data_IF_467030439595
#
_entry.id   IF_467030439595
#
_cell.length_a   1.000
_cell.length_b   1.000
_cell.length_c   1.000
_cell.angle_alpha   90.00
_cell.angle_beta   90.00
_cell.angle_gamma   90.00
#
_symmetry.space_group_name_H-M   'P 1'
#
loop_
_entity.id
_entity.type
_entity.pdbx_description
1 polymer ?
#
# COMPACT_ATOMS: atom_id res chain seq x y z
N UNK A 1 13.57 -5.95 21.21
CA UNK A 1 12.42 -6.82 21.49
C UNK A 1 11.23 -7.16 20.63
N UNK A 2 11.25 -6.84 19.83
CA UNK A 2 10.58 -7.20 18.35
C UNK A 2 10.93 -7.57 17.25
N UNK A 3 12.35 -7.81 17.22
CA UNK A 3 12.56 -8.65 15.85
C UNK A 3 12.70 -10.78 16.12
N UNK A 4 12.60 -10.98 17.53
CA UNK A 4 12.35 -12.40 17.28
C UNK A 4 11.28 -13.26 17.40
N UNK A 5 10.07 -12.20 16.59
CA UNK A 5 8.63 -12.93 16.74
C UNK A 5 8.66 -13.22 15.18
N UNK A 6 9.35 -12.76 14.30
CA UNK A 6 9.40 -12.89 12.72
C UNK A 6 9.82 -13.90 12.44
N UNK A 7 10.69 -14.89 13.16
CA UNK A 7 11.30 -15.96 12.74
C UNK A 7 10.89 -17.60 13.05
N UNK A 8 9.18 -17.35 13.83
CA UNK A 8 8.59 -18.69 14.03
C UNK A 8 7.40 -18.89 13.28
N UNK A 9 7.60 -19.08 11.83
CA UNK A 9 6.47 -19.17 10.54
C UNK A 9 6.69 -18.98 9.47
N UNK A 10 8.06 -19.55 9.19
CA UNK A 10 8.88 -20.01 8.26
C UNK A 10 8.07 -21.10 7.37
N UNK A 11 7.27 -21.41 7.01
CA UNK A 11 6.86 -22.62 5.73
C UNK A 11 8.27 -23.31 5.61
N UNK A 12 8.64 -24.49 6.54
CA UNK A 12 8.88 -25.20 5.60
C UNK A 12 8.71 -26.19 4.31
N UNK A 13 9.15 -25.42 3.67
CA UNK A 13 8.98 -26.47 2.45
C UNK A 13 9.72 -27.23 2.04
N UNK A 14 10.39 -28.23 3.04
CA UNK A 14 11.22 -29.76 2.97
C UNK A 14 9.71 -30.71 3.86
N UNK A 15 9.38 -30.19 4.80
CA UNK A 15 7.93 -30.97 5.38
C UNK A 15 6.79 -30.70 4.25
N UNK A 16 6.50 -29.89 3.90
CA UNK A 16 5.13 -29.14 3.24
C UNK A 16 5.53 -28.82 1.97
N UNK A 17 5.52 -29.76 0.80
CA UNK A 17 5.76 -29.15 -0.73
C UNK A 17 4.84 -28.21 -1.10
N UNK A 18 5.26 -27.10 -1.20
CA UNK A 18 3.96 -26.51 -2.32
C UNK A 18 3.25 -27.25 -3.28
N UNK A 19 1.60 -27.36 -3.05
CA UNK A 19 0.94 -28.21 -4.40
C UNK A 19 1.80 -27.81 -5.63
N UNK A 20 1.40 -28.64 -6.95
CA UNK A 20 1.47 -28.35 -7.95
C UNK A 20 0.40 -27.77 -8.50
N UNK A 21 0.14 -26.76 -9.60
CA UNK A 21 -0.50 -26.13 -9.60
C UNK A 21 -0.92 -26.86 -10.86
N UNK A 22 -2.11 -26.89 -11.66
CA UNK A 22 -2.79 -27.36 -13.14
C UNK A 22 -1.87 -26.66 -13.76
N UNK A 23 -1.94 -27.27 -15.18
CA UNK A 23 -1.64 -26.80 -15.97
C UNK A 23 -2.38 -25.89 -16.95
N UNK A 24 -2.20 -24.98 -17.84
CA UNK A 24 -3.45 -24.40 -18.75
C UNK A 24 -4.47 -25.35 -19.47
N UNK A 25 -4.38 -26.35 -19.67
CA UNK A 25 -5.35 -27.52 -20.30
C UNK A 25 -6.23 -28.37 -18.85
N UNK A 26 -5.95 -28.00 -18.12
CA UNK A 26 -6.60 -28.52 -16.65
C UNK A 26 -7.07 -27.84 -15.52
N UNK A 27 -7.85 -28.02 -14.82
CA UNK A 27 -8.32 -27.72 -13.48
C UNK A 27 -8.38 -28.01 -12.66
N UNK A 28 -8.40 -27.28 -11.14
CA UNK A 28 -8.39 -28.08 -9.62
C UNK A 28 -9.42 -28.03 -9.15
N UNK A 29 -10.27 -29.07 -8.86
CA UNK A 29 -11.38 -29.17 -8.12
C UNK A 29 -11.93 -28.75 -6.88
N UNK A 30 -12.78 -28.64 -6.36
CA UNK A 30 -12.77 -28.35 -5.08
C UNK A 30 -12.72 -29.76 -3.75
N UNK A 31 -13.25 -30.68 -4.70
CA UNK A 31 -12.96 -32.23 -4.18
C UNK A 31 -11.86 -32.53 -3.67
N UNK A 32 -10.82 -31.93 -3.63
CA UNK A 32 -9.36 -32.06 -3.64
C UNK A 32 -8.93 -33.05 -4.04
N UNK A 33 -9.75 -33.86 -5.61
CA UNK A 33 -9.01 -34.40 -6.38
C UNK A 33 -8.04 -33.92 -7.45
N UNK A 34 -7.59 -34.52 -8.07
CA UNK A 34 -6.18 -34.18 -8.54
C UNK A 34 -7.14 -34.02 -9.74
N UNK A 35 -6.06 -32.89 -10.32
CA UNK A 35 -6.35 -31.87 -11.75
C UNK A 35 -7.09 -32.91 -13.21
N UNK A 36 -8.44 -31.85 -13.60
CA UNK A 36 -8.97 -32.77 -14.21
C UNK A 36 -9.30 -31.99 -15.83
N UNK A 37 -9.14 -32.42 -16.60
CA UNK A 37 -9.37 -31.49 -17.82
C UNK A 37 -10.24 -30.43 -17.74
N UNK A 38 -10.14 -29.63 -18.59
CA UNK A 38 -11.34 -28.55 -18.96
C UNK A 38 -12.32 -29.08 -19.59
N UNK A 39 -13.66 -28.45 -19.48
CA UNK A 39 -15.00 -28.91 -19.66
C UNK A 39 -15.51 -28.22 -20.85
N UNK A 40 -15.56 -28.76 -21.59
CA UNK A 40 -16.23 -28.28 -23.38
C UNK A 40 -17.27 -27.37 -23.02
N UNK A 41 -17.05 -26.15 -23.58
CA UNK A 41 -18.54 -25.22 -23.87
C UNK A 41 -20.17 -26.37 -23.65
N UNK A 42 -20.96 -25.79 -23.06
CA UNK A 42 -22.04 -26.29 -23.03
C UNK A 42 -22.41 -27.91 -21.85
N UNK A 43 -20.78 -28.20 -21.74
CA UNK A 43 -20.63 -28.84 -20.13
C UNK A 43 -21.11 -28.55 -18.89
N UNK A 44 -21.49 -29.72 -18.06
CA UNK A 44 -21.82 -28.55 -16.65
C UNK A 44 -20.58 -28.58 -16.02
N UNK A 45 -20.79 -27.57 -14.98
CA UNK A 45 -19.58 -26.70 -13.94
C UNK A 45 -20.21 -25.94 -12.87
N UNK A 46 -19.05 -25.85 -12.15
CA UNK A 46 -19.68 -25.20 -10.26
C UNK A 46 -19.72 -23.91 -10.76
N UNK A 47 -20.41 -23.40 -9.99
CA UNK A 47 -21.08 -22.04 -10.17
C UNK A 47 -19.55 -21.25 -9.47
N UNK A 48 -19.12 -19.91 -10.58
CA UNK A 48 -18.54 -19.48 -10.93
C UNK A 48 -17.45 -19.84 -10.72
N UNK A 49 -17.22 -21.18 -11.15
CA UNK A 49 -15.62 -22.01 -11.61
C UNK A 49 -15.85 -21.28 -13.26
N UNK A 50 -15.44 -20.45 -13.30
CA UNK A 50 -15.28 -20.09 -14.66
C UNK A 50 -13.69 -20.63 -15.41
N UNK A 51 -12.63 -21.22 -14.53
CA UNK A 51 -11.60 -21.47 -14.75
C UNK A 51 -11.71 -23.63 -15.34
N UNK A 52 -12.86 -23.72 -14.80
CA UNK A 52 -13.26 -25.40 -15.43
C UNK A 52 -13.06 -25.30 -16.67
N UNK A 53 -13.99 -24.69 -17.71
CA UNK A 53 -14.27 -24.26 -18.72
C UNK A 53 -13.24 -23.91 -19.88
N UNK A 54 -13.87 -24.57 -20.78
CA UNK A 54 -12.10 -24.22 -21.97
C UNK A 54 -12.98 -23.35 -23.07
N UNK A 55 -11.77 -22.40 -23.36
CA UNK A 55 -11.65 -21.51 -24.52
C UNK A 55 -11.07 -20.01 -23.86
N UNK A 56 -11.27 -19.19 -25.00
CA UNK A 56 -10.79 -17.77 -24.73
C UNK A 56 -12.35 -17.10 -23.90
N UNK A 57 -12.10 -16.75 -23.04
CA UNK A 57 -12.87 -16.01 -21.92
C UNK A 57 -14.36 -16.84 -21.73
N UNK A 58 -14.24 -18.18 -21.54
CA UNK A 58 -14.71 -19.09 -20.91
C UNK A 58 -15.78 -18.18 -19.78
N UNK A 59 -17.01 -18.55 -19.15
CA UNK A 59 -18.16 -18.15 -18.15
C UNK A 59 -18.55 -19.04 -18.05
N UNK A 60 -18.68 -19.59 -16.15
CA UNK A 60 -19.91 -20.82 -15.77
C UNK A 60 -20.72 -19.65 -15.53
N UNK A 61 -21.99 -20.11 -16.90
CA UNK A 61 -23.13 -19.38 -15.91
C UNK A 61 -24.37 -20.48 -15.85
N UNK A 62 -25.42 -20.25 -14.55
CA UNK A 62 -25.84 -21.27 -14.28
C UNK A 62 -25.67 -22.85 -14.65
N UNK A 63 -24.71 -23.03 -13.93
CA UNK A 63 -23.98 -24.48 -14.14
C UNK A 63 -23.68 -24.97 -15.49
N UNK A 64 -23.45 -24.44 -16.16
CA UNK A 64 -23.22 -24.49 -17.82
C UNK A 64 -22.26 -23.52 -18.09
N UNK A 65 -20.94 -24.43 -19.32
CA UNK A 65 -20.09 -23.48 -19.45
C UNK A 65 -20.47 -22.74 -20.69
N UNK A 66 -20.46 -21.78 -20.87
CA UNK A 66 -20.26 -20.67 -22.00
C UNK A 66 -19.10 -19.78 -22.61
N UNK A 67 -18.67 -19.08 -23.95
CA UNK A 67 -18.17 -18.36 -24.33
C UNK A 67 -18.47 -17.43 -24.09
N UNK A 68 -17.84 -16.19 -23.73
CA UNK A 68 -18.49 -14.84 -23.49
C UNK A 68 -18.40 -14.05 -25.17
N UNK A 69 -19.02 -13.62 -25.76
CA UNK A 69 -18.86 -13.22 -27.25
C UNK A 69 -20.08 -12.86 -27.68
N UNK A 70 -21.39 -13.30 -27.11
CA UNK A 70 -22.43 -13.19 -27.82
C UNK A 70 -23.02 -11.46 -28.73
N UNK A 71 -23.28 -11.34 -29.26
CA UNK A 71 -23.21 -9.70 -30.01
C UNK A 71 -24.71 -9.38 -29.75
N UNK A 72 -25.12 -8.26 -30.18
CA UNK A 72 -26.25 -7.64 -30.06
C UNK A 72 -27.31 -8.08 -30.54
N UNK A 73 -28.53 -8.17 -29.86
CA UNK A 73 -29.36 -8.78 -30.69
C UNK A 73 -29.14 -10.59 -30.29
N UNK A 74 -28.13 -11.25 -29.67
CA UNK A 74 -27.93 -12.28 -29.55
C UNK A 74 -28.62 -12.88 -28.11
N UNK A 75 -29.29 -14.36 -28.72
CA UNK A 75 -29.44 -15.15 -27.56
C UNK A 75 -28.05 -14.78 -26.18
N UNK A 76 -28.79 -14.55 -25.13
CA UNK A 76 -27.47 -14.40 -23.48
C UNK A 76 -28.45 -15.67 -22.48
N UNK A 77 -26.78 -15.86 -21.83
CA UNK A 77 -27.25 -16.76 -20.94
C UNK A 77 -26.82 -15.27 -19.50
N UNK A 78 -27.49 -15.99 -18.68
CA UNK A 78 -27.06 -14.61 -17.10
C UNK A 78 -27.30 -15.74 -16.15
N UNK A 79 -26.63 -15.66 -15.24
CA UNK A 79 -26.48 -16.05 -14.01
C UNK A 79 -26.23 -15.07 -12.74
N UNK A 80 -27.62 -15.33 -12.02
CA UNK A 80 -27.63 -14.38 -11.04
C UNK A 80 -27.32 -14.78 -9.77
N UNK A 81 -25.77 -13.85 -8.79
CA UNK A 81 -25.93 -14.43 -7.39
C UNK A 81 -25.93 -13.51 -5.92
N UNK A 82 -26.58 -13.29 -5.39
CA UNK A 82 -27.03 -12.98 -4.07
C UNK A 82 -25.76 -13.08 -2.95
N UNK A 83 -25.04 -12.34 -2.76
CA UNK A 83 -24.72 -12.55 -1.56
C UNK A 83 -25.37 -11.58 -0.32
N UNK A 84 -25.74 -12.01 0.72
CA UNK A 84 -26.16 -11.31 2.10
C UNK A 84 -24.72 -11.30 3.07
N UNK A 85 -24.50 -10.12 3.44
CA UNK A 85 -22.87 -9.95 4.43
C UNK A 85 -23.81 -9.35 5.36
N UNK A 86 -23.43 -8.77 6.81
CA UNK A 86 -24.10 -8.37 8.03
C UNK A 86 -22.86 -7.32 8.13
N UNK A 87 -23.36 -5.67 8.43
CA UNK A 87 -22.61 -4.66 8.63
C UNK A 87 -21.99 -4.57 10.30
N UNK A 88 -21.34 -3.30 10.75
CA UNK A 88 -20.83 -3.74 11.81
C UNK A 88 -21.95 -3.41 13.60
N UNK A 89 -23.04 -3.07 12.55
CA UNK A 89 -24.48 -3.09 13.17
C UNK A 89 -25.47 -4.63 13.22
N UNK A 90 -24.92 -5.34 12.48
CA UNK A 90 -25.56 -6.55 12.53
C UNK A 90 -26.98 -6.68 11.22
N UNK A 91 -26.82 -5.56 10.38
CA UNK A 91 -28.18 -5.83 9.63
C UNK A 91 -27.46 -6.36 8.24
N UNK A 92 -28.61 -6.84 7.60
CA UNK A 92 -27.97 -7.75 6.54
C UNK A 92 -28.01 -6.22 5.04
N UNK A 93 -26.60 -6.38 4.91
CA UNK A 93 -26.42 -5.97 2.79
C UNK A 93 -26.75 -7.04 2.28
N UNK A 94 -27.65 -7.13 1.01
CA UNK A 94 -27.77 -7.87 -0.06
C UNK A 94 -26.95 -7.28 -0.82
N UNK A 95 -25.96 -7.80 -1.43
CA UNK A 95 -25.53 -7.58 -2.85
C UNK A 95 -25.88 -8.30 -3.97
N UNK A 96 -26.35 -8.10 -4.89
CA UNK A 96 -26.62 -8.82 -6.08
C UNK A 96 -25.62 -8.75 -7.17
N UNK A 97 -24.56 -9.59 -7.61
CA UNK A 97 -23.94 -9.77 -8.70
C UNK A 97 -24.48 -10.73 -9.83
N UNK A 98 -24.21 -10.17 -11.02
CA UNK A 98 -24.73 -10.75 -11.90
C UNK A 98 -24.21 -11.00 -13.63
N UNK A 99 -23.75 -12.14 -13.68
CA UNK A 99 -22.44 -12.27 -14.77
C UNK A 99 -23.30 -12.52 -16.37
N UNK A 100 -22.56 -12.81 -17.22
CA UNK A 100 -23.91 -12.95 -18.27
C UNK A 100 -22.26 -12.99 -19.50
N UNK A 101 -23.09 -13.85 -20.73
CA UNK A 101 -21.91 -13.61 -22.01
C UNK A 101 -22.03 -12.81 -22.76
N UNK A 102 -22.46 -11.66 -23.05
CA UNK A 102 -22.47 -10.80 -24.35
C UNK A 102 -21.26 -10.20 -24.03
N UNK A 103 -21.36 -9.61 -25.26
CA UNK A 103 -19.56 -8.66 -25.50
C UNK A 103 -19.82 -7.07 -25.57
N UNK A 104 -18.50 -6.89 -24.86
CA UNK A 104 -18.34 -5.27 -24.82
C UNK A 104 -19.37 -4.79 -24.94
N UNK A 105 -19.73 -3.61 -24.17
CA UNK A 105 -20.79 -2.66 -24.24
C UNK A 105 -22.15 -2.92 -24.28
N UNK A 106 -22.02 -4.09 -24.18
CA UNK A 106 -23.62 -5.04 -24.03
C UNK A 106 -23.47 -5.59 -22.35
N UNK A 107 -24.90 -6.08 -22.47
CA UNK A 107 -25.41 -6.69 -21.24
C UNK A 107 -26.75 -7.64 -21.27
N UNK A 108 -26.97 -8.49 -20.46
CA UNK A 108 -28.11 -9.64 -20.96
C UNK A 108 -28.82 -9.09 -20.05
N UNK A 109 -30.03 -8.54 -21.29
CA UNK A 109 -31.34 -8.18 -20.61
C UNK A 109 -32.48 -9.10 -21.17
N UNK A 110 -33.64 -10.18 -20.21
CA UNK A 110 -34.26 -11.16 -20.33
C UNK A 110 -34.11 -12.38 -21.68
N UNK A 111 -32.66 -12.68 -21.40
CA UNK A 111 -32.31 -13.21 -22.68
C UNK A 111 -31.54 -13.19 -23.95
N UNK A 112 -31.97 -11.55 -24.01
CA UNK A 112 -31.19 -10.75 -25.54
C UNK A 112 -30.12 -9.79 -24.89
N UNK A 113 -28.99 -9.60 -25.37
CA UNK A 113 -27.75 -8.75 -25.71
C UNK A 113 -28.56 -7.15 -25.81
N UNK A 114 -28.30 -6.44 -25.19
CA UNK A 114 -28.72 -5.17 -25.35
C UNK A 114 -27.39 -4.24 -25.20
N UNK A 115 -27.81 -2.98 -25.64
CA UNK A 115 -26.88 -2.13 -25.52
C UNK A 115 -26.66 -1.61 -24.02
N UNK A 116 -25.27 -0.60 -23.42
CA UNK A 116 -25.27 -0.61 -22.17
C UNK A 116 -25.67 0.74 -22.39
N UNK A 117 -26.08 1.54 -21.08
CA UNK A 117 -26.42 2.69 -21.15
C UNK A 117 -25.04 4.10 -20.60
N UNK A 118 -25.52 4.59 -21.68
CA UNK A 118 -24.54 5.80 -21.27
C UNK A 118 -24.99 6.80 -20.10
N UNK A 119 -23.52 7.58 -19.82
CA UNK A 119 -23.40 8.50 -18.06
C UNK A 119 -24.51 8.83 -18.21
N UNK A 120 -25.14 9.17 -16.85
CA UNK A 120 -26.17 9.74 -16.83
C UNK A 120 -27.99 9.36 -16.77
N UNK A 121 -27.80 8.02 -17.48
CA UNK A 121 -29.16 7.05 -17.33
C UNK A 121 -29.50 6.29 -16.58
N UNK A 122 -30.49 6.19 -16.35
CA UNK A 122 -30.98 5.60 -14.92
C UNK A 122 -30.87 3.90 -15.16
N UNK A 123 -30.17 3.32 -14.57
CA UNK A 123 -29.36 2.31 -13.99
C UNK A 123 -29.86 1.55 -12.98
N UNK A 124 -30.16 0.37 -12.40
CA UNK A 124 -30.23 -0.95 -11.66
C UNK A 124 -29.07 -1.04 -11.05
N UNK A 125 -28.04 -1.79 -12.04
CA UNK A 125 -26.96 -2.45 -11.43
C UNK A 125 -25.79 -1.59 -12.49
N UNK A 126 -24.19 -1.98 -12.06
CA UNK A 126 -22.98 -1.77 -12.50
C UNK A 126 -22.95 -1.79 -14.16
N UNK A 127 -23.22 -3.31 -14.74
CA UNK A 127 -23.61 -3.59 -16.36
C UNK A 127 -23.98 -3.17 -16.84
N UNK A 128 -24.92 -2.36 -16.17
CA UNK A 128 -26.33 -1.49 -17.29
C UNK A 128 -26.14 -0.51 -17.88
N UNK A 129 -24.26 0.12 -17.41
CA UNK A 129 -23.32 1.42 -17.60
C UNK A 129 -22.44 0.54 -18.53
N UNK A 130 -21.96 1.78 -19.79
CA UNK A 130 -21.04 1.77 -20.43
C UNK A 130 -19.66 2.22 -19.31
N UNK A 131 -19.63 2.87 -18.44
CA UNK A 131 -18.85 3.02 -17.39
C UNK A 131 -18.80 1.83 -16.60
N UNK A 132 -19.74 0.97 -16.57
CA UNK A 132 -19.39 -0.31 -15.37
C UNK A 132 -19.56 0.38 -14.11
N UNK A 133 -20.54 1.36 -13.91
CA UNK A 133 -20.63 1.75 -12.57
C UNK A 133 -21.73 2.60 -12.47
N UNK A 134 -23.03 1.87 -12.06
CA UNK A 134 -24.31 2.39 -11.25
C UNK A 134 -23.85 3.27 -9.90
N UNK A 135 -24.48 4.66 -9.46
CA UNK A 135 -24.51 5.18 -8.23
C UNK A 135 -26.04 4.18 -8.11
N UNK A 136 -25.46 4.75 -6.26
CA UNK A 136 -26.67 4.23 -5.37
C UNK A 136 -27.98 5.33 -5.92
N UNK A 137 -28.21 6.17 -6.30
CA UNK A 137 -29.10 7.40 -7.11
C UNK A 137 -29.57 6.40 -8.23
N UNK A 138 -28.98 5.48 -8.93
CA UNK A 138 -29.78 4.82 -9.25
C UNK A 138 -28.94 5.36 -11.08
N UNK A 139 -28.21 5.89 -11.28
CA UNK A 139 -27.39 6.76 -12.55
C UNK A 139 -25.93 6.50 -13.08
N UNK A 140 -26.14 6.03 -14.21
CA UNK A 140 -24.60 5.83 -14.87
C UNK A 140 -23.44 6.79 -14.49
N UNK A 141 -22.47 6.25 -13.48
CA UNK A 141 -21.65 7.32 -13.23
C UNK A 141 -19.90 7.01 -13.70
N UNK A 142 -19.28 7.66 -14.00
CA UNK A 142 -17.60 7.46 -14.66
C UNK A 142 -17.26 6.66 -13.13
N UNK A 143 -17.31 5.43 -13.25
CA UNK A 143 -16.32 4.52 -12.01
C UNK A 143 -15.51 4.97 -11.37
N UNK A 144 -15.29 5.00 -9.50
CA UNK A 144 -13.91 5.17 -8.82
C UNK A 144 -12.52 5.35 -9.18
N UNK A 145 -12.63 4.09 -10.35
CA UNK A 145 -11.43 3.84 -10.82
C UNK A 145 -10.13 4.31 -11.62
N UNK A 146 -10.94 5.75 -12.59
CA UNK A 146 -10.43 6.30 -13.15
C UNK A 146 -9.88 7.00 -12.70
N UNK A 147 -8.66 7.57 -13.00
CA UNK A 147 -7.62 8.39 -12.47
C UNK A 147 -8.21 9.73 -12.20
N UNK A 148 -8.92 10.30 -10.84
CA UNK A 148 -9.15 11.46 -10.63
C UNK A 148 -7.94 12.67 -11.01
N UNK A 149 -8.19 13.18 -11.79
CA UNK A 149 -7.20 14.45 -12.37
C UNK A 149 -7.26 15.13 -10.89
N UNK A 150 -6.35 15.25 -10.09
CA UNK A 150 -6.08 15.82 -8.83
C UNK A 150 -6.50 17.56 -9.27
N UNK A 151 -7.27 18.26 -8.50
CA UNK A 151 -7.29 19.46 -8.83
C UNK A 151 -6.49 20.23 -7.96
N UNK A 152 -5.90 21.03 -9.46
CA UNK A 152 -4.72 21.78 -9.03
C UNK A 152 -4.24 22.70 -7.56
N UNK A 153 -5.58 22.80 -7.11
CA UNK A 153 -5.51 23.63 -6.05
C UNK A 153 -4.67 22.57 -4.43
N UNK A 154 -5.16 21.34 -4.82
CA UNK A 154 -4.56 20.10 -4.03
C UNK A 154 -2.56 20.37 -4.38
N UNK A 155 -2.04 20.48 -5.11
CA UNK A 155 -1.11 20.58 -5.60
C UNK A 155 -0.05 21.76 -4.51
N UNK A 156 -1.02 22.52 -5.23
CA UNK A 156 -0.83 23.96 -4.14
C UNK A 156 -0.30 24.05 -2.85
N UNK A 157 -1.35 23.14 -1.93
CA UNK A 157 -1.21 23.04 -0.61
C UNK A 157 -0.35 22.06 0.04
N UNK A 158 -0.24 21.18 -0.69
CA UNK A 158 0.85 19.81 -0.80
C UNK A 158 2.05 20.54 -0.62
N UNK A 159 2.24 21.52 -1.94
CA UNK A 159 3.95 22.01 -2.19
C UNK A 159 4.01 23.19 -0.68
N UNK A 160 3.08 23.58 -0.54
CA UNK A 160 3.41 24.39 0.99
C UNK A 160 3.37 23.87 1.88
N UNK A 161 2.87 22.99 2.28
CA UNK A 161 2.88 22.00 3.15
C UNK A 161 4.69 21.36 3.66
N UNK A 162 5.39 21.08 2.20
CA UNK A 162 6.53 20.57 2.21
C UNK A 162 7.48 22.07 2.31
N UNK A 163 7.16 22.93 1.73
CA UNK A 163 7.81 24.13 2.05
C UNK A 163 8.26 24.54 3.34
N UNK A 164 7.32 24.62 4.14
CA UNK A 164 6.35 25.26 5.02
C UNK A 164 7.55 24.28 6.36
N UNK A 165 7.92 22.88 6.13
CA UNK A 165 7.99 21.69 6.70
C UNK A 165 9.67 22.07 6.34
N UNK A 166 10.17 22.39 5.26
CA UNK A 166 11.63 22.22 5.63
C UNK A 166 11.75 23.76 5.84
N UNK A 167 11.39 25.00 5.82
CA UNK A 167 11.61 26.05 6.45
C UNK A 167 11.46 25.77 7.92
N UNK A 168 10.90 25.29 8.54
CA UNK A 168 11.05 25.08 10.03
C UNK A 168 11.81 23.97 10.47
N UNK A 169 12.39 23.16 9.74
CA UNK A 169 13.03 22.36 10.09
C UNK A 169 14.68 23.10 9.89
N UNK A 170 14.92 23.45 8.71
CA UNK A 170 15.92 24.78 8.83
C UNK A 170 16.10 25.65 9.77
N UNK A 171 14.99 26.27 10.01
CA UNK A 171 15.39 27.28 10.97
C UNK A 171 15.50 26.81 12.78
N UNK A 172 15.12 25.62 12.53
CA UNK A 172 15.27 25.27 14.17
C UNK A 172 17.07 24.79 14.05
N UNK A 173 17.24 24.07 12.97
CA UNK A 173 18.90 23.50 13.11
C UNK A 173 19.96 24.82 13.49
N UNK A 174 19.30 25.55 12.55
CA UNK A 174 20.15 27.25 12.33
C UNK A 174 20.35 27.46 14.13
N UNK A 175 19.25 27.59 14.33
CA UNK A 175 18.70 28.15 15.72
C UNK A 175 19.63 27.54 16.80
N UNK A 176 19.51 26.31 17.18
CA UNK A 176 20.12 25.43 17.76
C UNK A 176 21.52 25.44 17.35
N UNK A 177 22.40 25.08 16.22
CA UNK A 177 24.02 25.63 15.76
C UNK A 177 24.22 27.01 16.38
N UNK A 178 23.22 27.76 16.22
CA UNK A 178 23.84 29.21 16.55
C UNK A 178 24.23 29.30 18.17
N UNK A 179 23.33 28.75 19.01
CA UNK A 179 23.38 28.53 20.16
C UNK A 179 24.35 27.68 20.78
N UNK A 180 24.45 26.28 20.07
CA UNK A 180 25.94 25.92 20.37
C UNK A 180 27.13 26.53 20.21
N UNK A 181 27.70 27.23 18.79
CA UNK A 181 28.40 28.72 18.44
C UNK A 181 28.56 29.29 19.91
N UNK A 182 27.69 29.80 19.92
CA UNK A 182 28.08 31.08 21.32
C UNK A 182 28.60 30.32 22.64
N UNK A 183 28.43 29.24 22.61
CA UNK A 183 28.64 28.28 23.96
C UNK A 183 30.35 27.94 23.77
N UNK A 184 30.39 27.51 22.21
CA UNK A 184 31.97 26.63 22.30
C UNK A 184 32.72 28.44 22.12
N UNK A 185 32.17 29.28 22.19
CA UNK A 185 32.91 30.75 21.44
C UNK A 185 33.34 31.17 22.83
N UNK A 186 32.41 31.28 24.32
CA UNK A 186 32.61 31.41 25.57
C UNK A 186 33.52 30.71 26.26
N UNK A 187 33.46 28.79 26.10
CA UNK A 187 34.64 28.00 26.58
C UNK A 187 35.80 28.53 25.52
N UNK A 188 35.90 29.10 24.72
CA UNK A 188 37.40 29.58 24.22
C UNK A 188 37.86 30.70 24.60
N UNK A 189 37.17 31.76 24.50
CA UNK A 189 37.52 32.98 25.80
C UNK A 189 37.98 32.95 26.54
N UNK A 190 37.16 31.75 27.60
CA UNK A 190 37.63 31.45 29.15
C UNK A 190 38.67 31.06 29.14
N UNK A 191 39.00 29.70 27.79
CA UNK A 191 40.53 28.84 27.92
C UNK A 191 41.84 30.14 27.87
N UNK A 192 41.41 30.63 26.65
CA UNK A 192 43.02 31.65 26.51
C UNK A 192 42.82 32.58 27.50
N UNK A 193 41.83 33.26 28.16
CA UNK A 193 41.92 33.99 29.42
C UNK A 193 42.24 33.31 30.35
N UNK A 194 42.56 32.29 31.10
CA UNK A 194 43.14 31.72 32.05
C UNK A 194 44.19 31.29 31.71
N UNK A 195 44.48 31.24 30.34
CA UNK A 195 46.22 31.01 29.91
C UNK A 195 46.71 32.20 29.77
N UNK A 196 46.58 33.37 29.51
CA UNK A 196 47.16 34.54 29.54
C UNK A 196 47.81 35.24 30.77
N UNK A 197 46.55 34.70 32.32
CA UNK A 197 46.82 35.06 33.65
C UNK A 197 47.74 33.80 34.53
N UNK A 198 47.40 32.71 33.94
CA UNK A 198 48.68 32.07 34.03
C UNK A 198 50.21 31.88 33.66
N UNK A 199 50.50 32.63 32.21
CA UNK A 199 51.82 32.99 31.72
C UNK A 199 51.94 34.17 32.33
N UNK A 200 51.41 35.03 32.79
CA UNK A 200 51.64 36.32 33.31
C UNK A 200 51.83 36.23 34.76
N UNK A 201 51.09 34.89 35.44
CA UNK A 201 51.66 34.71 37.15
C UNK A 201 53.01 34.38 37.36
N UNK A 202 53.49 33.62 36.11
CA UNK A 202 54.58 32.94 36.02
C UNK A 202 55.75 33.76 35.64
N UNK A 203 55.99 34.33 35.07
CA UNK A 203 56.25 35.27 34.64
C UNK A 203 56.74 36.57 35.66
N UNK A 204 55.82 36.88 36.44
CA UNK A 204 56.17 37.35 37.63
C UNK A 204 56.64 36.50 38.62
N UNK A 205 56.63 35.35 38.63
CA UNK A 205 57.22 34.73 40.04
C UNK A 205 58.20 33.83 40.20
N UNK A 206 59.09 33.57 39.01
CA UNK A 206 60.77 33.73 39.36
C UNK A 206 61.25 34.10 37.40
N UNK A 207 62.60 34.81 37.82
CA UNK A 207 63.75 34.42 37.33
C UNK A 207 63.84 33.42 37.26
N UNK A 208 63.57 32.29 36.57
CA UNK A 208 64.29 31.05 36.45
C UNK A 208 62.80 30.09 35.78
N UNK A 209 63.64 30.16 34.33
CA UNK A 209 63.10 28.56 33.83
C UNK A 209 61.76 27.65 33.73
N UNK A 210 60.90 27.82 32.88
CA UNK A 210 60.27 26.94 32.92
C UNK A 210 59.91 25.97 31.66
N UNK A 211 59.40 24.91 32.36
CA UNK A 211 59.75 23.50 31.90
C UNK A 211 57.99 23.40 31.53
N UNK A 212 57.98 23.62 30.04
CA UNK A 212 57.09 23.15 29.22
C UNK A 212 56.41 21.44 29.57
N UNK A 213 55.94 21.05 30.37
CA UNK A 213 55.60 19.61 30.27
C UNK A 213 54.19 19.57 29.66
N UNK A 214 53.95 18.84 28.66
CA UNK A 214 52.68 18.40 28.10
C UNK A 214 51.43 18.23 29.16
N UNK A 215 50.25 18.50 29.23
CA UNK A 215 49.36 17.41 30.33
C UNK A 215 48.84 15.76 29.98
N UNK A 216 49.65 15.26 31.40
CA UNK A 216 49.70 13.99 30.71
C UNK A 216 48.53 13.08 30.59
N UNK A 217 48.27 12.72 29.40
CA UNK A 217 46.89 11.96 29.49
C UNK A 217 46.52 11.17 29.91
N UNK A 218 47.11 10.62 31.51
CA UNK A 218 46.39 9.66 32.15
C UNK A 218 45.65 10.15 32.86
N UNK A 219 45.83 11.48 33.15
CA UNK A 219 44.40 12.04 34.49
C UNK A 219 43.39 12.49 34.01
N UNK A 220 43.15 12.70 32.64
CA UNK A 220 41.69 12.75 32.37
C UNK A 220 40.65 11.24 31.86
N UNK A 221 41.48 10.21 32.38
CA UNK A 221 40.83 9.04 32.68
C UNK A 221 39.94 9.17 34.14
N UNK A 222 40.58 9.36 34.68
CA UNK A 222 40.64 9.29 36.22
C UNK A 222 38.87 9.93 36.52
N UNK A 223 38.92 10.69 35.73
CA UNK A 223 37.59 11.77 36.19
C UNK A 223 36.48 11.07 35.29
N UNK A 224 36.91 10.85 34.16
CA UNK A 224 35.41 9.92 33.46
C UNK A 224 35.21 8.74 34.28
N UNK A 225 35.65 8.05 35.46
CA UNK A 225 35.26 6.97 35.97
C UNK A 225 34.41 7.49 37.38
N UNK A 226 33.69 8.59 37.82
CA UNK A 226 33.70 8.98 38.69
C UNK A 226 32.29 9.64 39.08
N UNK A 227 31.86 9.31 37.66
CA UNK A 227 30.29 9.62 36.96
C UNK A 227 29.18 8.42 36.24
N UNK A 228 29.84 7.34 36.89
CA UNK A 228 29.24 5.71 36.77
C UNK A 228 29.02 5.06 38.56
N UNK A 229 27.92 6.07 39.43
CA UNK A 229 27.11 5.45 40.30
C UNK A 229 26.17 6.17 40.45
#
# INVERSE_FOLDING_TARGET
MIVLFLIYLRWDELAHSFPERCNNDSYCPDNGSRCMPLIPVDGPCELQRDDECTGKEAICLNSTCFIKGVPLGGNCGSDRTDYISYDAGGFTIKQTIIRDNCTEETYCDYFVCIKSKEIGSNCWQDRECLSGTCSDEGVCITGPGVFHTIANWLWAVVGCSVCAFVIVTLGVLWLLHRYQRRIEQEKYVKFFGDNDKFLKKYQLSNSSVVYLTTPDYKESAVLSNNYLS
#
